data_IF_159248050901
#
_entry.id   IF_159248050901
#
_cell.length_a   1.000
_cell.length_b   1.000
_cell.length_c   1.000
_cell.angle_alpha   90.00
_cell.angle_beta   90.00
_cell.angle_gamma   90.00
#
_symmetry.space_group_name_H-M   'P 1'
#
loop_
_entity.id
_entity.type
_entity.pdbx_description
1 polymer ?
#
# COMPACT_ATOMS: atom_id res chain seq x y z
N UNK A 1 -16.49 19.00 0.56
CA UNK A 1 -16.53 18.22 -0.46
C UNK A 1 -16.21 16.80 -0.76
N UNK A 2 -16.53 15.66 -1.43
CA UNK A 2 -16.13 14.64 -1.51
C UNK A 2 -14.99 14.31 -1.66
N UNK A 3 -13.85 13.59 -1.01
CA UNK A 3 -12.39 13.90 -0.95
C UNK A 3 -12.33 12.46 -2.12
N UNK A 4 -11.41 12.40 -2.79
CA UNK A 4 -10.22 11.32 -3.82
C UNK A 4 -10.71 10.23 -2.70
N UNK A 5 -10.32 8.68 -3.30
CA UNK A 5 -9.95 7.48 -2.48
C UNK A 5 -8.81 7.12 -1.92
N UNK A 6 -7.64 8.52 -2.53
CA UNK A 6 -6.28 8.53 -2.15
C UNK A 6 -6.76 9.30 -0.62
N UNK A 7 -7.63 10.91 -0.92
CA UNK A 7 -7.61 11.08 0.60
C UNK A 7 -8.20 10.79 1.51
N UNK A 8 -9.39 9.41 1.17
CA UNK A 8 -9.87 9.24 2.28
C UNK A 8 -9.02 7.72 2.75
N UNK A 9 -8.13 7.58 1.68
CA UNK A 9 -7.00 6.25 2.55
C UNK A 9 -5.93 6.84 3.60
N UNK A 10 -5.81 8.28 3.00
CA UNK A 10 -4.83 9.04 4.06
C UNK A 10 -5.21 9.60 5.18
N UNK A 11 -6.69 9.72 5.89
CA UNK A 11 -7.62 10.04 6.29
C UNK A 11 -7.60 8.54 7.20
N UNK A 12 -7.87 7.59 6.78
CA UNK A 12 -7.88 6.03 7.63
C UNK A 12 -6.57 5.93 8.25
N UNK A 13 -5.44 5.83 7.62
CA UNK A 13 -3.97 5.72 7.80
C UNK A 13 -3.54 6.66 9.32
N UNK A 14 -3.95 8.17 8.76
CA UNK A 14 -3.78 9.07 9.92
C UNK A 14 -4.63 8.93 11.30
N UNK A 15 -6.02 8.36 10.63
CA UNK A 15 -6.61 7.72 12.10
C UNK A 15 -6.26 6.33 12.94
N UNK A 16 -5.41 6.04 12.11
CA UNK A 16 -4.96 4.46 12.75
C UNK A 16 -3.82 4.23 13.52
N UNK A 17 -3.02 6.20 13.62
CA UNK A 17 -1.71 6.31 13.92
C UNK A 17 -0.29 6.33 13.50
N UNK A 18 -0.60 5.81 11.98
CA UNK A 18 0.07 6.36 10.94
C UNK A 18 0.80 7.33 10.88
N UNK A 19 2.33 7.68 10.78
CA UNK A 19 2.86 9.12 10.71
C UNK A 19 3.70 8.99 9.64
N UNK A 20 4.09 7.59 8.98
CA UNK A 20 5.17 8.37 7.48
C UNK A 20 4.62 6.54 6.88
N UNK A 21 4.93 7.15 5.10
CA UNK A 21 4.74 5.80 4.51
C UNK A 21 6.64 6.10 4.01
N UNK A 22 7.06 4.83 3.63
CA UNK A 22 8.17 4.37 3.38
C UNK A 22 8.11 3.94 1.60
N UNK A 23 8.62 4.47 0.82
CA UNK A 23 8.52 4.30 -0.71
C UNK A 23 9.18 4.75 -1.36
N UNK A 24 9.25 5.03 -2.82
CA UNK A 24 9.64 5.37 -4.06
C UNK A 24 8.24 6.03 -4.85
N UNK A 25 8.26 7.48 -5.05
CA UNK A 25 7.05 7.43 -6.21
C UNK A 25 7.34 7.04 -7.34
N UNK A 26 6.14 7.07 -8.10
CA UNK A 26 5.99 6.74 -9.60
C UNK A 26 4.56 6.32 -9.84
N UNK A 27 4.60 6.54 -11.12
CA UNK A 27 3.35 7.13 -12.00
C UNK A 27 1.87 6.25 -11.36
N UNK A 28 2.06 5.22 -11.12
CA UNK A 28 0.50 4.32 -10.73
C UNK A 28 0.09 4.70 -9.38
N UNK A 29 1.08 5.21 -8.33
CA UNK A 29 0.98 5.46 -7.25
C UNK A 29 1.39 6.85 -6.82
N UNK A 30 1.21 7.86 -8.04
CA UNK A 30 1.41 9.71 -7.70
C UNK A 30 0.05 10.36 -6.90
N UNK A 31 -1.14 9.63 -7.06
CA UNK A 31 -2.31 10.05 -6.24
C UNK A 31 -2.66 9.90 -5.11
N UNK A 32 -1.60 8.91 -4.95
CA UNK A 32 -1.55 8.75 -2.89
C UNK A 32 -0.19 9.42 -2.70
N UNK A 33 0.40 9.73 -3.32
CA UNK A 33 1.44 10.24 -2.90
C UNK A 33 1.20 12.44 -2.53
N UNK A 34 0.35 12.77 -3.44
CA UNK A 34 0.00 13.68 -3.58
C UNK A 34 -0.88 14.19 -2.68
N UNK A 35 -1.66 13.14 -2.49
CA UNK A 35 -3.34 13.39 -1.65
C UNK A 35 -1.67 13.38 0.12
N UNK A 36 -0.98 12.08 0.09
CA UNK A 36 0.16 12.59 1.52
C UNK A 36 0.64 13.86 1.71
N UNK A 37 0.95 14.64 0.37
CA UNK A 37 1.55 15.78 0.17
C UNK A 37 0.87 17.03 0.59
N UNK A 38 -0.74 17.13 0.51
CA UNK A 38 -1.75 17.86 0.89
C UNK A 38 -2.46 17.60 1.79
N UNK A 39 -2.42 16.89 2.15
CA UNK A 39 -3.06 16.51 4.08
C UNK A 39 -1.60 16.57 4.93
N UNK A 40 -0.55 16.68 4.82
CA UNK A 40 0.74 16.80 5.48
C UNK A 40 0.80 16.41 6.92
N UNK A 41 0.03 15.61 7.55
CA UNK A 41 0.03 14.93 8.44
C UNK A 41 0.88 13.54 8.76
N UNK A 42 1.52 12.63 7.37
CA UNK A 42 1.74 11.92 7.24
C UNK A 42 3.28 11.79 6.13
N UNK A 43 4.46 11.73 6.68
CA UNK A 43 5.36 12.08 5.86
C UNK A 43 5.48 10.99 4.94
N UNK A 44 6.16 11.08 3.60
CA UNK A 44 6.53 10.44 2.72
C UNK A 44 7.95 10.27 2.87
N UNK A 45 8.46 9.11 3.36
CA UNK A 45 10.05 8.58 3.37
C UNK A 45 10.79 7.97 2.32
N UNK A 46 10.98 9.15 1.61
CA UNK A 46 11.97 8.37 0.30
C UNK A 46 12.86 7.69 0.18
N UNK A 47 12.89 6.45 -0.05
CA UNK A 47 14.03 5.36 0.00
C UNK A 47 14.43 5.25 -1.56
N UNK A 48 15.81 4.55 -1.44
CA UNK A 48 16.36 4.89 -3.07
C UNK A 48 16.14 3.35 -3.91
N UNK A 49 15.25 2.50 -2.79
CA UNK A 49 15.20 1.20 -3.12
C UNK A 49 14.08 0.20 -2.87
N UNK A 50 12.98 0.27 -3.19
CA UNK A 50 11.78 -0.60 -2.61
C UNK A 50 11.94 -1.77 -1.51
N UNK A 51 12.71 -2.22 -1.68
CA UNK A 51 13.60 -3.41 -0.93
C UNK A 51 13.71 -2.81 0.69
N UNK A 52 14.37 -1.43 0.83
CA UNK A 52 14.66 -0.50 1.86
C UNK A 52 13.55 0.08 2.36
N UNK A 53 12.24 -0.04 1.69
CA UNK A 53 10.85 0.36 2.26
C UNK A 53 10.73 -0.07 2.97
N UNK A 54 10.37 -1.80 2.60
CA UNK A 54 9.77 -2.93 2.92
C UNK A 54 10.31 -3.33 4.70
N UNK A 55 12.29 -3.18 4.45
CA UNK A 55 12.56 -3.64 5.69
C UNK A 55 12.31 -2.15 6.58
N UNK A 56 12.58 -1.14 6.08
CA UNK A 56 12.23 0.29 7.01
C UNK A 56 10.46 -0.05 7.67
N UNK A 57 9.63 -0.01 7.06
CA UNK A 57 8.72 -0.58 7.82
C UNK A 57 8.71 -2.01 8.54
N UNK A 58 9.20 -2.70 8.33
CA UNK A 58 9.64 -3.80 8.85
C UNK A 58 10.05 -3.40 10.95
N UNK A 59 11.21 -3.08 10.28
CA UNK A 59 11.49 -2.31 11.73
C UNK A 59 11.12 -1.19 12.46
N UNK A 60 10.20 -0.04 11.83
CA UNK A 60 9.27 0.66 12.44
C UNK A 60 8.54 -0.07 13.23
N UNK A 61 7.79 -1.12 12.65
CA UNK A 61 6.62 -1.99 13.42
C UNK A 61 7.23 -2.72 14.58
N UNK A 62 8.49 -4.00 14.36
CA UNK A 62 8.69 -4.11 15.22
C UNK A 62 9.55 -3.53 16.70
N UNK A 63 9.58 -2.40 16.19
CA UNK A 63 10.48 -2.01 17.14
C UNK A 63 9.03 -0.57 18.34
N UNK A 64 8.16 -0.45 17.07
CA UNK A 64 6.86 0.40 18.07
C UNK A 64 5.90 -0.86 18.70
N UNK A 65 5.63 -2.05 17.85
CA UNK A 65 4.57 -2.05 17.75
C UNK A 65 3.51 -2.15 17.06
N UNK A 66 3.15 -0.71 16.39
CA UNK A 66 2.30 -0.54 15.38
C UNK A 66 2.55 -0.16 14.07
N UNK A 67 1.12 -0.57 13.67
CA UNK A 67 1.32 -0.50 12.01
C UNK A 67 2.16 0.37 11.24
N UNK A 68 3.35 -0.08 10.65
CA UNK A 68 3.97 0.60 9.69
C UNK A 68 3.28 0.53 8.39
N UNK A 69 3.38 1.47 7.30
CA UNK A 69 3.31 1.23 6.14
C UNK A 69 4.39 1.46 4.97
N UNK A 70 4.54 0.80 4.12
CA UNK A 70 5.14 1.20 2.50
C UNK A 70 4.35 0.93 1.47
N UNK A 71 4.86 1.41 0.31
CA UNK A 71 4.06 1.82 -0.76
C UNK A 71 4.89 1.75 -2.10
N UNK A 72 4.65 0.81 -2.95
CA UNK A 72 5.24 0.31 -4.06
C UNK A 72 4.44 0.83 -5.55
N UNK A 73 5.19 1.60 -6.54
CA UNK A 73 4.73 1.42 -7.57
C UNK A 73 4.37 0.15 -8.40
N UNK A 74 3.83 0.18 -9.67
CA UNK A 74 3.09 -1.31 -10.29
C UNK A 74 4.59 -1.91 -10.62
N UNK A 75 4.83 -2.84 -11.04
CA UNK A 75 5.99 -3.74 -11.98
C UNK A 75 6.87 -3.99 -10.63
N UNK A 76 8.37 -3.07 -11.03
CA UNK A 76 9.67 -2.99 -10.41
C UNK A 76 9.01 -2.71 -9.29
N UNK A 77 8.47 -1.75 -8.88
CA UNK A 77 8.17 -1.14 -7.01
C UNK A 77 8.06 -2.26 -6.47
N UNK A 78 6.80 -2.78 -6.82
CA UNK A 78 6.15 -4.35 -6.13
C UNK A 78 6.87 -5.76 -6.41
N UNK A 79 7.91 -5.94 -7.63
CA UNK A 79 8.77 -6.60 -7.01
C UNK A 79 9.74 -6.50 -6.28
N UNK A 80 10.41 -4.87 -6.38
CA UNK A 80 11.38 -5.01 -4.92
C UNK A 80 10.86 -4.60 -3.85
N UNK A 81 9.64 -4.56 -3.16
CA UNK A 81 9.25 -4.71 -2.08
C UNK A 81 9.31 -6.29 -1.29
N UNK A 82 9.42 -6.80 -2.11
CA UNK A 82 9.04 -8.51 -1.38
C UNK A 82 10.07 -8.85 -0.62
N UNK A 83 11.29 -8.70 -0.42
CA UNK A 83 12.40 -8.77 0.17
C UNK A 83 11.76 -8.60 1.99
N UNK A 84 11.57 -7.17 1.68
CA UNK A 84 11.22 -6.64 3.63
C UNK A 84 9.73 -6.97 3.65
N UNK A 85 9.06 -7.20 2.70
CA UNK A 85 7.76 -8.05 3.51
C UNK A 85 7.75 -9.69 3.53
N UNK A 86 9.07 -10.22 3.14
CA UNK A 86 9.20 -11.12 3.43
C UNK A 86 9.63 -11.86 4.85
N UNK A 87 10.72 -10.35 5.15
CA UNK A 87 11.37 -10.47 6.47
C UNK A 87 9.85 -10.00 7.63
N UNK A 88 9.40 -8.60 7.29
CA UNK A 88 7.90 -8.21 7.69
C UNK A 88 7.54 -9.53 7.93
N UNK A 89 6.59 -10.41 7.31
CA UNK A 89 5.94 -11.08 7.29
C UNK A 89 6.15 -12.54 8.28
N UNK A 90 7.51 -12.88 8.42
CA UNK A 90 8.19 -14.05 8.91
C UNK A 90 8.21 -13.19 10.36
N UNK A 91 8.33 -12.40 10.59
CA UNK A 91 8.92 -11.70 12.25
C UNK A 91 7.44 -11.37 12.81
N UNK A 92 6.21 -11.34 11.79
CA UNK A 92 5.01 -11.06 12.69
C UNK A 92 4.82 -9.95 12.87
N UNK A 93 5.23 -8.66 12.95
CA UNK A 93 5.37 -7.51 12.40
C UNK A 93 3.66 -6.80 11.91
N UNK A 94 3.72 -5.89 11.95
CA UNK A 94 2.12 -5.26 11.37
C UNK A 94 2.62 -4.63 10.34
N UNK A 95 2.69 -4.99 9.29
CA UNK A 95 3.05 -3.77 8.18
C UNK A 95 2.00 -3.49 7.21
N UNK A 96 1.39 -2.68 6.57
CA UNK A 96 0.45 -2.33 5.17
C UNK A 96 1.49 -2.01 4.22
N UNK A 97 1.28 -2.72 3.44
CA UNK A 97 2.01 -2.67 2.01
C UNK A 97 0.86 -2.05 0.55
N UNK A 98 1.04 -0.86 0.21
CA UNK A 98 -0.08 -0.54 -0.83
C UNK A 98 1.18 -0.43 -2.09
N UNK A 99 0.71 -1.47 -2.67
CA UNK A 99 0.80 -1.79 -3.81
C UNK A 99 0.10 -1.66 -5.15
N UNK A 100 0.44 -0.03 -5.90
CA UNK A 100 -0.12 0.60 -6.50
C UNK A 100 0.10 -0.88 -8.15
N UNK A 101 -1.16 -0.57 -8.65
CA UNK A 101 -1.06 -1.48 -10.18
C UNK A 101 -1.13 -0.56 -11.04
N UNK A 102 -0.78 -1.27 -12.68
CA UNK A 102 -1.52 -0.78 -13.96
C UNK A 102 -2.61 -0.35 -14.26
N UNK A 103 -3.34 0.67 -14.98
CA UNK A 103 -4.83 1.09 -15.33
C UNK A 103 -5.73 -0.27 -15.30
N UNK A 104 -6.66 -0.33 -14.89
CA UNK A 104 -7.81 -1.45 -14.63
C UNK A 104 -7.64 -1.84 -15.91
N UNK A 105 -8.19 -0.94 -16.97
CA UNK A 105 -8.56 -1.32 -18.30
C UNK A 105 -7.39 -2.07 -19.17
N UNK A 106 -6.12 -2.02 -18.55
CA UNK A 106 -4.87 -2.88 -19.32
C UNK A 106 -4.69 -4.20 -18.87
N UNK A 107 -5.16 -4.75 -17.46
CA UNK A 107 -4.77 -5.63 -16.57
C UNK A 107 -5.06 -6.97 -17.97
N UNK A 108 -4.54 -7.63 -17.95
CA UNK A 108 -4.31 -8.89 -19.06
C UNK A 108 -3.97 -8.80 -20.12
N UNK A 109 -3.82 -7.56 -20.54
CA UNK A 109 -3.26 -7.08 -21.72
C UNK A 109 -1.81 -6.96 -22.00
N UNK A 110 -0.72 -7.32 -21.31
CA UNK A 110 0.57 -7.50 -21.34
C UNK A 110 1.33 -6.13 -21.23
N UNK A 111 0.67 -5.32 -20.89
CA UNK A 111 0.75 -4.34 -20.69
C UNK A 111 2.34 -3.82 -19.92
N UNK A 112 2.70 -2.48 -20.51
CA UNK A 112 4.04 -2.27 -20.04
C UNK A 112 4.14 -2.38 -18.25
N UNK A 113 5.37 -3.10 -17.37
CA UNK A 113 5.22 -3.27 -16.20
C UNK A 113 3.66 -3.77 -15.47
N UNK A 114 3.22 -5.11 -16.20
CA UNK A 114 1.75 -5.80 -15.71
C UNK A 114 3.04 -6.99 -15.01
N UNK A 115 2.50 -6.77 -13.99
CA UNK A 115 2.60 -8.15 -13.05
C UNK A 115 1.37 -8.83 -12.30
N UNK A 116 1.22 -10.21 -11.51
CA UNK A 116 0.46 -10.46 -11.20
C UNK A 116 0.42 -10.07 -9.60
N UNK A 117 -0.33 -9.17 -9.20
CA UNK A 117 0.66 -8.92 -7.38
C UNK A 117 -0.13 -9.75 -5.82
N UNK A 118 -1.12 -9.96 -6.77
CA UNK A 118 -2.07 -11.22 -5.86
C UNK A 118 -0.81 -12.46 -5.68
N UNK A 119 -0.69 -12.97 -6.75
CA UNK A 119 0.30 -13.99 -6.99
C UNK A 119 1.77 -13.80 -6.03
N UNK A 120 1.82 -12.15 -6.14
CA UNK A 120 3.32 -12.10 -6.21
C UNK A 120 4.00 -12.00 -4.47
N UNK A 121 2.14 -11.64 -3.71
CA UNK A 121 2.79 -11.25 -1.97
C UNK A 121 1.86 -12.60 -1.87
N UNK A 122 1.49 -13.17 -2.60
CA UNK A 122 0.79 -14.25 -1.52
C UNK A 122 1.23 -15.15 -0.85
N UNK A 123 2.85 -15.49 -0.66
CA UNK A 123 4.04 -15.89 0.23
C UNK A 123 4.26 -14.93 1.36
N UNK A 124 4.53 -13.63 0.98
CA UNK A 124 5.23 -13.23 1.89
C UNK A 124 3.63 -11.96 2.69
N UNK A 125 2.55 -12.39 2.76
CA UNK A 125 1.58 -11.62 3.36
C UNK A 125 0.36 -12.94 4.29
N UNK A 126 -0.14 -11.86 5.04
CA UNK A 126 -1.58 -12.56 5.34
C UNK A 126 -2.32 -12.33 4.90
N UNK A 127 -2.92 -11.59 4.32
CA UNK A 127 -3.79 -10.44 3.58
C UNK A 127 -3.44 -9.79 2.01
N UNK A 128 -4.05 -10.49 0.62
CA UNK A 128 -3.39 -9.66 -0.16
C UNK A 128 -5.01 -9.63 -1.05
N UNK A 129 -5.50 -8.16 -1.64
CA UNK A 129 -6.58 -8.32 -2.07
C UNK A 129 -6.55 -7.01 -3.34
N UNK A 130 -6.91 -7.61 -4.40
CA UNK A 130 -7.20 -6.48 -6.16
C UNK A 130 -8.48 -5.86 -5.51
N UNK A 131 -8.38 -3.89 -5.58
CA UNK A 131 -9.65 -3.13 -5.10
C UNK A 131 -9.93 -2.99 -7.22
N UNK A 132 -11.01 -4.05 -7.29
CA UNK A 132 -11.93 -3.65 -8.97
C UNK A 132 -12.49 -2.11 -8.89
N UNK A 133 -13.14 -1.78 -7.97
CA UNK A 133 -14.00 -0.36 -8.02
C UNK A 133 -13.12 0.72 -6.66
N UNK A 134 -13.31 1.59 -7.20
CA UNK A 134 -13.02 3.03 -6.21
C UNK A 134 -14.17 2.29 -4.59
N UNK A 135 -15.25 2.32 -4.68
CA UNK A 135 -15.70 1.96 -3.22
C UNK A 135 -15.39 0.68 -2.86
N UNK A 136 -14.56 -0.14 -3.13
CA UNK A 136 -13.76 -1.36 -2.05
C UNK A 136 -12.57 -0.70 -1.66
N UNK A 137 -12.10 -0.23 -1.91
CA UNK A 137 -10.81 0.23 -1.60
C UNK A 137 -10.74 0.93 0.08
N UNK A 138 -11.65 1.31 0.38
CA UNK A 138 -11.46 1.90 1.83
C UNK A 138 -11.51 0.60 2.72
N UNK A 139 -12.45 -0.29 2.33
CA UNK A 139 -13.03 -1.56 3.39
C UNK A 139 -11.45 -2.26 2.86
N UNK A 140 -10.80 -2.78 1.93
CA UNK A 140 -10.12 -3.53 1.79
C UNK A 140 -8.86 -3.00 2.56
N UNK A 141 -8.29 -1.77 2.66
CA UNK A 141 -7.47 -0.85 3.53
C UNK A 141 -7.52 -1.38 4.75
N UNK A 142 -8.89 -1.54 5.69
CA UNK A 142 -9.21 -1.53 6.58
C UNK A 142 -9.21 -3.37 6.89
N UNK A 143 -9.78 -4.16 6.20
CA UNK A 143 -9.14 -5.39 5.92
C UNK A 143 -7.91 -5.93 6.26
N UNK A 144 -6.86 -5.03 5.23
CA UNK A 144 -5.57 -5.66 5.23
C UNK A 144 -4.69 -4.91 6.69
N UNK A 145 -5.38 -3.70 7.12
CA UNK A 145 -4.58 -3.18 8.33
C UNK A 145 -5.03 -4.08 9.64
N UNK A 146 -6.39 -4.71 9.77
CA UNK A 146 -7.16 -5.39 10.93
C UNK A 146 -6.12 -6.59 10.98
N UNK A 147 -6.24 -7.42 9.75
CA UNK A 147 -5.25 -8.99 9.25
C UNK A 147 -4.07 -8.60 9.86
N UNK A 148 -3.20 -7.40 9.37
CA UNK A 148 -1.59 -7.47 10.01
C UNK A 148 -1.56 -7.25 11.24
N UNK A 149 -2.43 -6.13 11.95
CA UNK A 149 -2.49 -6.26 13.37
C UNK A 149 -2.81 -7.09 14.04
N UNK A 150 -4.22 -7.94 13.64
CA UNK A 150 -4.49 -9.19 14.52
C UNK A 150 -3.93 -10.26 14.08
N UNK A 151 -3.64 -10.65 12.82
CA UNK A 151 -2.34 -12.03 12.92
C UNK A 151 -1.40 -11.99 12.73
N UNK A 152 -0.55 -10.51 12.88
CA UNK A 152 1.46 -10.69 13.14
C UNK A 152 1.58 -10.87 11.23
N UNK A 153 1.73 -9.52 10.86
CA UNK A 153 2.17 -10.08 9.27
C UNK A 153 1.83 -8.48 8.16
N UNK A 154 2.12 -9.14 7.22
CA UNK A 154 2.01 -8.04 6.38
C UNK A 154 0.21 -7.84 5.46
N UNK A 155 -0.42 -6.99 5.30
CA UNK A 155 -1.79 -6.70 4.66
C UNK A 155 -0.94 -6.10 3.41
N UNK A 156 -1.86 -6.72 2.25
CA UNK A 156 -1.27 -6.12 1.11
C UNK A 156 -2.50 -5.08 0.55
N UNK A 157 -2.75 -4.03 -0.04
CA UNK A 157 -4.20 -3.92 -1.07
C UNK A 157 -3.01 -3.67 -2.48
N UNK A 158 -4.05 -4.07 -3.35
CA UNK A 158 -3.43 -3.77 -4.64
C UNK A 158 -4.70 -2.70 -5.18
N UNK A 159 -3.73 -1.81 -5.54
CA UNK A 159 -4.52 -0.62 -6.21
C UNK A 159 -4.32 -0.22 -7.65
N UNK A 160 -5.31 -0.54 -8.89
CA UNK A 160 -5.24 0.84 -10.07
C UNK A 160 -4.60 1.90 -9.75
N UNK A 161 -3.62 2.32 -10.32
CA UNK A 161 -3.30 3.65 -10.61
C UNK A 161 -4.25 4.81 -9.97
N UNK A 162 -5.03 4.44 -11.49
CA UNK A 162 -6.36 5.32 -11.81
C UNK A 162 -7.17 5.64 -10.68
N UNK A 163 -7.27 4.58 -9.56
CA UNK A 163 -8.73 4.51 -8.52
C UNK A 163 -8.06 5.63 -7.43
N UNK A 164 -6.84 5.77 -7.31
CA UNK A 164 -6.30 7.14 -6.70
C UNK A 164 -7.46 8.49 -6.55
N UNK A 165 -7.37 8.72 -7.92
CA UNK A 165 -8.04 9.71 -8.47
C UNK A 165 -9.74 9.83 -8.54
N UNK A 166 -10.25 8.59 -8.71
CA UNK A 166 -11.63 8.65 -8.64
C UNK A 166 -11.83 9.13 -7.35
N UNK A 167 -13.36 9.81 -7.56
CA UNK A 167 -14.55 10.50 -7.06
C UNK A 167 -14.74 9.67 -5.44
N UNK A 168 -15.53 10.23 -4.79
CA UNK A 168 -15.65 9.62 -3.52
C UNK A 168 -16.32 8.15 -3.47
N UNK A 169 -14.97 7.74 -3.12
CA UNK A 169 -15.39 6.13 -2.35
C UNK A 169 -16.88 6.65 -1.11
N UNK A 170 -18.35 5.89 -1.27
CA UNK A 170 -18.98 6.43 -0.37
C UNK A 170 -18.51 5.29 0.69
N UNK A 171 -17.93 6.24 2.19
CA UNK A 171 -18.19 5.61 3.42
C UNK A 171 -19.32 5.15 3.95
#
# INVERSE_FOLDING_TARGET
MAGTVAEVMVAMLRASGVRRVYGIPGDSVNGFTDALRRDGGITWEHVRHEEAAGFAAAAEAALTGELAVCAGSCGPGNLHLINGLFDANRSNVPVLAIAAHIPATEIGGEYFQETHPQQLFGECSVYCELASVPDQVPRLVEMAMRAALQRGGVGVVVIPGELFFAGPARA
#
